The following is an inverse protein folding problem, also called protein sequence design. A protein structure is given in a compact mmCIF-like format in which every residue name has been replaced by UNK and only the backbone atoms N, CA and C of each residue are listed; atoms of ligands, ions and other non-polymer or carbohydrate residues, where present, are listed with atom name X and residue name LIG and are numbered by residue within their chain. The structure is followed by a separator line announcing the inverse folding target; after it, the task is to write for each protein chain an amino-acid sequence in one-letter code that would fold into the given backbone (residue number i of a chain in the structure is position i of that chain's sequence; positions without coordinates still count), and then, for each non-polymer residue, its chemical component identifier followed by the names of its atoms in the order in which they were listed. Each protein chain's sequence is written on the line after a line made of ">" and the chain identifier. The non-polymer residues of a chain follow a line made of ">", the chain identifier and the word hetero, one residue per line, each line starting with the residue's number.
data_IF_746039916415
#
_entry.id   IF_746039916415
#
_cell.length_a   1.000
_cell.length_b   1.000
_cell.length_c   1.000
_cell.angle_alpha   90.00
_cell.angle_beta   90.00
_cell.angle_gamma   90.00
#
_symmetry.space_group_name_H-M   'P 1'
#
loop_
_entity.id
_entity.type
_entity.pdbx_description
1 polymer ?
#
# COMPACT_ATOMS: atom_id res chain seq x y z
N UNK A 1 -16.60 -0.08 8.15
CA UNK A 1 -15.61 -0.74 9.40
C UNK A 1 -16.16 0.12 10.71
N UNK A 2 -15.62 -0.97 11.88
CA UNK A 2 -15.70 -0.63 13.51
C UNK A 2 -14.67 0.27 13.64
N UNK A 3 -14.30 1.20 14.38
CA UNK A 3 -13.47 2.28 14.64
C UNK A 3 -12.01 1.32 14.46
N UNK A 4 -12.25 0.69 15.42
CA UNK A 4 -10.77 0.15 15.85
C UNK A 4 -10.51 -1.04 14.88
N UNK A 5 -11.33 -1.55 13.84
CA UNK A 5 -10.41 -2.30 12.98
C UNK A 5 -10.19 -1.23 11.80
N UNK A 6 -10.26 -0.13 11.80
CA UNK A 6 -9.52 0.96 11.26
C UNK A 6 -8.56 1.80 11.44
N UNK A 7 -8.39 2.02 12.99
CA UNK A 7 -7.21 1.91 13.23
C UNK A 7 -5.90 0.98 13.23
N UNK A 8 -6.36 -0.33 13.94
CA UNK A 8 -5.81 -1.75 13.53
C UNK A 8 -5.10 -1.63 11.58
N UNK A 9 -6.01 -1.36 11.05
CA UNK A 9 -5.80 -1.32 9.60
C UNK A 9 -4.71 0.12 9.22
N UNK A 10 -4.79 1.33 10.04
CA UNK A 10 -4.27 2.35 9.27
C UNK A 10 -2.62 2.32 10.08
N UNK A 11 -2.54 1.33 11.30
CA UNK A 11 -1.20 1.14 11.77
C UNK A 11 -0.47 0.01 10.82
N UNK A 12 -1.11 -1.11 10.61
CA UNK A 12 -0.63 -1.86 9.32
C UNK A 12 -0.24 -1.37 7.89
N UNK A 13 -0.96 0.30 7.61
CA UNK A 13 -0.20 0.44 6.78
C UNK A 13 0.92 2.02 6.74
N UNK A 14 1.40 1.13 7.51
CA UNK A 14 2.37 2.55 7.94
C UNK A 14 3.62 2.58 6.96
N UNK A 15 4.24 1.18 6.75
CA UNK A 15 5.46 0.66 5.63
C UNK A 15 4.62 -0.11 4.34
N UNK A 16 4.21 0.07 3.18
CA UNK A 16 3.40 -0.88 2.44
C UNK A 16 4.27 -1.01 1.44
N UNK A 17 4.83 -2.39 1.05
CA UNK A 17 5.41 -2.46 -0.05
C UNK A 17 4.43 -3.16 -0.95
N UNK A 18 4.95 -2.73 -2.41
CA UNK A 18 4.31 -3.20 -3.33
C UNK A 18 5.37 -4.28 -4.11
N UNK A 19 5.13 -5.12 -4.60
CA UNK A 19 6.25 -6.28 -5.58
C UNK A 19 6.08 -5.97 -6.91
N UNK A 20 7.33 -6.58 -7.29
CA UNK A 20 7.49 -5.64 -8.79
C UNK A 20 8.36 -6.41 -9.27
N UNK A 21 8.14 -7.57 -10.33
CA UNK A 21 9.52 -8.52 -10.83
C UNK A 21 10.53 -7.66 -11.57
N UNK A 22 10.84 -6.44 -11.88
CA UNK A 22 11.51 -6.00 -12.29
C UNK A 22 12.94 -5.44 -11.95
N UNK A 23 13.00 -5.64 -10.66
CA UNK A 23 13.74 -5.50 -9.41
C UNK A 23 14.90 -6.65 -9.37
N UNK A 24 14.10 -7.72 -9.12
CA UNK A 24 14.23 -9.10 -8.62
C UNK A 24 16.22 -9.67 -9.29
N UNK A 25 16.50 -9.17 -10.33
CA UNK A 25 17.61 -9.52 -10.68
C UNK A 25 17.78 -11.16 -11.27
N UNK A 26 19.07 -11.44 -10.19
CA UNK A 26 19.01 -12.88 -10.23
C UNK A 26 18.32 -13.38 -8.99
N UNK A 27 17.84 -12.59 -7.94
CA UNK A 27 17.01 -13.02 -7.01
C UNK A 27 15.60 -13.53 -7.09
N UNK A 28 15.06 -14.74 -6.21
CA UNK A 28 13.73 -14.76 -6.09
C UNK A 28 12.37 -13.69 -5.29
N UNK A 29 11.46 -13.53 -5.99
CA UNK A 29 10.53 -13.07 -5.32
C UNK A 29 10.42 -13.27 -4.13
N UNK A 30 10.44 -14.79 -3.60
CA UNK A 30 10.18 -14.94 -2.41
C UNK A 30 11.51 -14.57 -1.52
N UNK A 31 12.53 -14.38 -1.94
CA UNK A 31 13.91 -13.89 -1.14
C UNK A 31 13.84 -12.39 -0.73
N UNK A 32 13.13 -11.70 -1.71
CA UNK A 32 12.89 -10.05 -1.75
C UNK A 32 11.95 -9.67 -0.96
N UNK A 33 10.84 -10.32 -1.03
CA UNK A 33 10.15 -10.40 0.27
C UNK A 33 10.63 -10.77 1.39
N UNK A 34 10.82 -11.75 1.61
CA UNK A 34 11.11 -11.93 2.96
C UNK A 34 12.02 -11.10 3.80
N UNK A 35 13.30 -10.80 2.99
CA UNK A 35 13.79 -9.38 3.83
C UNK A 35 13.51 -8.08 3.87
N UNK A 36 12.76 -7.84 3.06
CA UNK A 36 11.56 -6.67 3.14
C UNK A 36 10.79 -6.57 4.60
N UNK A 37 9.83 -8.10 4.49
CA UNK A 37 9.27 -8.44 6.03
C UNK A 37 10.24 -8.14 7.10
N UNK A 38 12.01 -8.89 6.82
CA UNK A 38 12.64 -8.90 7.90
C UNK A 38 12.96 -7.29 8.56
N UNK A 39 12.91 -6.59 7.67
CA UNK A 39 13.30 -4.84 7.05
C UNK A 39 11.62 -4.39 7.91
N UNK A 40 10.88 -5.06 8.26
CA UNK A 40 9.68 -4.28 9.04
C UNK A 40 8.82 -3.60 7.88
N UNK A 41 8.86 -4.39 6.63
CA UNK A 41 7.42 -4.04 6.04
C UNK A 41 6.24 -4.32 6.85
N UNK A 42 5.18 -3.69 7.05
CA UNK A 42 3.64 -3.73 7.64
C UNK A 42 2.40 -4.11 7.12
N UNK A 43 2.50 -4.01 5.59
CA UNK A 43 1.38 -4.12 4.52
C UNK A 43 2.39 -4.82 3.39
N UNK A 44 1.51 -6.10 2.90
CA UNK A 44 2.07 -6.48 1.44
C UNK A 44 1.09 -6.27 0.47
N UNK A 45 1.35 -6.00 -0.93
CA UNK A 45 0.66 -6.29 -1.69
C UNK A 45 1.65 -7.09 -2.53
N UNK A 46 1.31 -8.71 -3.34
CA UNK A 46 1.81 -9.12 -4.45
C UNK A 46 1.05 -8.41 -5.78
N UNK A 47 1.58 -7.84 -6.73
CA UNK A 47 1.37 -7.43 -7.97
C UNK A 47 2.43 -8.02 -9.06
N UNK A 48 1.41 -8.65 -10.09
CA UNK A 48 1.73 -9.58 -11.08
C UNK A 48 1.22 -9.42 -12.28
N UNK A 49 1.57 -9.13 -13.35
CA UNK A 49 1.14 -8.41 -14.61
C UNK A 49 1.22 -9.68 -15.85
N UNK A 50 2.16 -10.26 -15.68
CA UNK A 50 3.04 -11.43 -16.89
C UNK A 50 3.18 -12.89 -16.47
N UNK A 51 2.63 -13.30 -15.04
CA UNK A 51 2.38 -14.95 -15.01
C UNK A 51 0.90 -15.38 -15.03
N UNK A 52 1.18 -16.71 -16.09
CA UNK A 52 -0.24 -17.51 -16.34
C UNK A 52 -0.76 -17.54 -14.70
N UNK A 53 -2.12 -18.05 -14.62
CA UNK A 53 -2.96 -18.02 -13.48
C UNK A 53 -2.42 -19.23 -12.40
N UNK A 54 -1.96 -19.96 -12.59
CA UNK A 54 -1.64 -21.12 -12.20
C UNK A 54 -0.25 -21.00 -11.19
N UNK A 55 0.68 -19.97 -12.16
CA UNK A 55 2.18 -19.99 -11.22
C UNK A 55 1.86 -18.65 -10.52
N UNK A 56 0.93 -17.68 -10.70
CA UNK A 56 0.57 -16.39 -9.64
C UNK A 56 -0.04 -16.87 -8.73
N UNK A 57 -0.84 -17.97 -9.06
CA UNK A 57 -1.84 -18.57 -7.95
C UNK A 57 -0.60 -19.32 -6.26
N UNK A 58 -0.13 -20.33 -7.20
CA UNK A 58 1.25 -20.87 -6.73
C UNK A 58 1.87 -20.14 -5.85
N UNK A 59 2.38 -18.85 -6.45
CA UNK A 59 3.24 -17.83 -6.13
C UNK A 59 3.05 -17.55 -4.58
N UNK A 60 1.48 -16.64 -4.90
CA UNK A 60 0.49 -15.83 -3.99
C UNK A 60 0.52 -16.62 -2.65
N UNK A 61 0.05 -17.71 -2.34
CA UNK A 61 -0.19 -18.17 -1.30
C UNK A 61 1.23 -18.61 -0.46
N UNK A 62 2.56 -18.95 -1.47
CA UNK A 62 3.40 -18.79 -0.59
C UNK A 62 3.80 -17.91 -0.05
N UNK A 63 3.58 -16.52 -0.57
CA UNK A 63 3.95 -15.53 0.33
C UNK A 63 3.07 -15.22 0.76
N UNK A 64 1.73 -15.27 0.89
CA UNK A 64 0.92 -15.09 2.04
C UNK A 64 0.94 -15.84 2.99
N UNK A 65 1.60 -16.74 3.38
CA UNK A 65 2.12 -17.95 4.29
C UNK A 65 3.04 -17.43 5.02
N UNK A 66 4.14 -16.52 4.28
CA UNK A 66 5.37 -15.88 5.29
C UNK A 66 4.81 -14.83 5.18
N UNK A 67 4.42 -13.95 4.75
CA UNK A 67 3.33 -12.58 5.42
C UNK A 67 2.55 -12.78 6.80
N UNK A 68 1.69 -14.53 6.83
CA UNK A 68 0.96 -14.54 7.95
C UNK A 68 2.34 -14.63 9.42
N UNK A 69 3.26 -15.96 8.60
CA UNK A 69 4.23 -15.49 9.78
C UNK A 69 5.11 -14.02 10.77
N UNK A 70 5.09 -13.16 9.55
CA UNK A 70 5.56 -12.10 10.01
C UNK A 70 4.31 -10.86 11.05
N UNK A 71 2.99 -11.77 10.54
CA UNK A 71 1.52 -10.93 11.25
C UNK A 71 1.72 -9.81 10.41
N UNK A 72 1.50 -9.86 9.01
CA UNK A 72 1.60 -8.65 8.14
C UNK A 72 0.43 -8.83 6.54
N UNK A 73 -0.64 -8.19 6.99
CA UNK A 73 -1.67 -8.23 6.13
C UNK A 73 -1.11 -8.16 4.62
N UNK A 74 -2.19 -9.09 3.87
CA UNK A 74 -1.34 -9.63 2.70
C UNK A 74 -2.90 -9.51 1.27
N UNK A 75 -2.19 -8.58 0.41
CA UNK A 75 -3.47 -8.44 -0.55
C UNK A 75 -2.82 -9.05 -1.63
N UNK A 76 -3.87 -8.99 -2.48
CA UNK A 76 -3.54 -9.11 -4.35
C UNK A 76 -3.69 -8.10 -5.23
N UNK A 77 -3.05 -7.61 -5.91
CA UNK A 77 -3.09 -6.77 -6.95
C UNK A 77 -4.37 -6.97 -8.20
N UNK A 78 -5.43 -6.29 -8.29
CA UNK A 78 -5.83 -6.40 -9.31
C UNK A 78 -7.30 -7.78 -9.48
N UNK A 79 -6.11 -8.77 -9.41
CA UNK A 79 -6.99 -10.20 -9.62
C UNK A 79 -7.95 -10.26 -8.56
N UNK A 80 -9.52 -10.18 -8.13
CA UNK A 80 -9.92 -10.52 -7.79
C UNK A 80 -10.61 -12.21 -7.50
N UNK A 81 -10.37 -12.70 -8.66
CA UNK A 81 -10.33 -14.08 -8.45
C UNK A 81 -9.29 -15.09 -8.43
N UNK A 82 -8.34 -14.68 -7.95
CA UNK A 82 -7.21 -14.98 -7.33
C UNK A 82 -7.39 -14.80 -5.72
N UNK A 83 -7.59 -13.53 -5.44
CA UNK A 83 -8.02 -13.27 -4.03
C UNK A 83 -8.85 -13.88 -3.13
N UNK A 84 -10.04 -14.27 -3.95
CA UNK A 84 -11.05 -15.17 -3.88
C UNK A 84 -10.50 -16.53 -3.27
N UNK A 85 -10.44 -16.93 -4.53
CA UNK A 85 -9.48 -18.76 -4.92
C UNK A 85 -8.45 -18.95 -2.98
N UNK A 86 -7.68 -17.82 -3.66
CA UNK A 86 -6.84 -18.14 -2.45
C UNK A 86 -7.34 -17.54 -0.74
N UNK A 87 -8.29 -17.14 -0.54
CA UNK A 87 -8.63 -16.73 0.71
C UNK A 87 -7.71 -15.54 1.22
N UNK A 88 -7.11 -14.59 0.22
CA UNK A 88 -6.07 -13.83 0.55
C UNK A 88 -7.26 -12.43 2.05
N UNK A 89 -6.31 -11.61 2.45
CA UNK A 89 -6.46 -11.10 3.66
C UNK A 89 -7.17 -9.75 2.74
N UNK A 90 -7.53 -9.47 1.44
CA UNK A 90 -8.11 -8.35 0.67
C UNK A 90 -7.11 -8.15 -0.75
N UNK A 91 -7.99 -7.46 -1.57
CA UNK A 91 -7.64 -7.05 -2.66
C UNK A 91 -7.06 -5.79 -2.78
N UNK A 92 -6.03 -4.99 -3.68
CA UNK A 92 -6.13 -3.62 -4.15
C UNK A 92 -6.93 -3.45 -5.51
N UNK A 93 -7.48 -2.42 -5.91
CA UNK A 93 -7.83 -2.19 -7.48
C UNK A 93 -7.62 -0.99 -7.69
N UNK A 94 -7.45 -0.52 -9.21
CA UNK A 94 -7.19 0.81 -9.64
C UNK A 94 -8.55 1.27 -10.08
N UNK A 95 -8.37 2.61 -10.77
CA UNK A 95 -9.58 3.26 -11.54
C UNK A 95 -10.06 2.39 -13.13
N UNK A 96 -9.06 1.51 -13.42
CA UNK A 96 -9.20 1.17 -14.76
C UNK A 96 -9.72 -0.70 -14.49
N UNK A 97 -9.93 -1.23 -13.46
CA UNK A 97 -10.45 -2.67 -12.39
C UNK A 97 -11.43 -2.74 -12.35
N UNK A 98 -11.55 -3.35 -11.95
CA UNK A 98 -13.10 -3.87 -11.41
C UNK A 98 -13.47 -2.35 -10.51
N UNK A 99 -15.08 -2.59 -10.83
CA UNK A 99 -15.13 -1.22 -9.87
C UNK A 99 -15.58 -1.51 -8.14
N UNK A 100 -15.60 -1.04 -7.47
CA UNK A 100 -14.99 -1.45 -5.83
C UNK A 100 -16.12 -1.42 -5.27
N UNK A 101 -17.40 -0.95 -5.73
CA UNK A 101 -18.32 -1.67 -5.18
C UNK A 101 -18.78 -3.03 -5.61
N UNK A 102 -18.72 -3.16 -6.97
CA UNK A 102 -18.31 -4.90 -7.59
C UNK A 102 -17.70 -5.48 -6.77
N UNK A 103 -16.39 -5.40 -6.96
CA UNK A 103 -15.23 -5.87 -5.69
C UNK A 103 -15.71 -6.56 -4.18
N UNK A 104 -16.62 -5.13 -3.91
CA UNK A 104 -16.62 -5.57 -2.19
C UNK A 104 -17.83 -6.28 -2.40
N UNK A 105 -18.81 -6.38 -3.47
CA UNK A 105 -19.59 -7.41 -3.66
C UNK A 105 -19.64 -9.30 -3.47
N UNK A 106 -17.90 -9.07 -4.23
CA UNK A 106 -17.90 -10.38 -4.51
C UNK A 106 -17.02 -10.93 -3.10
N UNK A 107 -16.02 -9.86 -2.74
CA UNK A 107 -15.29 -10.76 -1.58
C UNK A 107 -15.77 -10.96 -0.39
N UNK A 108 -16.92 -9.92 -0.24
CA UNK A 108 -17.82 -9.47 1.29
C UNK A 108 -17.19 -8.57 2.23
N UNK A 109 -18.01 -8.38 3.31
CA UNK A 109 -17.50 -7.57 4.50
C UNK A 109 -16.57 -7.29 5.09
N UNK A 110 -15.62 -8.65 5.36
CA UNK A 110 -14.38 -9.19 6.26
C UNK A 110 -13.28 -9.24 5.46
N UNK A 111 -13.28 -8.73 4.06
CA UNK A 111 -11.62 -8.71 3.56
C UNK A 111 -11.73 -7.29 3.57
N UNK A 112 -10.25 -7.16 3.51
CA UNK A 112 -9.82 -6.02 2.86
C UNK A 112 -9.96 -4.77 1.44
N UNK A 113 -10.47 -4.45 1.27
CA UNK A 113 -10.52 -3.13 0.08
C UNK A 113 -9.83 -2.25 0.12
N UNK A 114 -8.54 -2.16 -1.15
CA UNK A 114 -7.77 -1.10 -1.13
C UNK A 114 -8.17 -0.39 -2.83
N UNK A 115 -8.12 0.96 -2.90
CA UNK A 115 -8.49 1.46 -4.03
C UNK A 115 -7.61 2.46 -4.39
N UNK A 116 -7.04 2.76 -5.69
CA UNK A 116 -6.08 3.55 -5.93
C UNK A 116 -7.54 5.10 -6.27
N UNK A 117 -6.87 6.36 -5.95
CA UNK A 117 -7.40 7.53 -6.02
C UNK A 117 -6.40 8.33 -6.65
N UNK A 118 -6.81 9.51 -7.36
CA UNK A 118 -6.00 10.51 -8.10
C UNK A 118 -6.65 11.70 -7.69
N UNK A 119 -8.40 12.08 -7.52
CA UNK A 119 -8.94 13.39 -6.94
C UNK A 119 -9.55 12.59 -5.82
N UNK A 120 -10.49 14.24 -5.45
CA UNK A 120 -11.30 13.82 -4.14
C UNK A 120 -12.44 13.08 -4.16
N UNK A 121 -13.21 13.27 -5.86
CA UNK A 121 -14.44 12.86 -6.37
C UNK A 121 -13.61 10.95 -6.09
N UNK A 122 -12.66 10.87 -6.72
CA UNK A 122 -12.42 9.42 -6.84
C UNK A 122 -12.19 8.91 -5.43
N UNK A 123 -11.79 9.49 -4.22
CA UNK A 123 -11.73 8.83 -2.88
C UNK A 123 -13.17 8.51 -1.88
N UNK A 124 -13.55 9.86 -2.27
CA UNK A 124 -15.19 10.05 -1.64
C UNK A 124 -15.97 8.83 -2.43
N UNK A 125 -15.89 8.69 -3.69
CA UNK A 125 -16.37 7.52 -4.64
C UNK A 125 -16.45 5.83 -4.10
N UNK A 126 -14.99 6.25 -3.51
CA UNK A 126 -14.05 4.58 -3.24
C UNK A 126 -14.68 4.24 -2.13
N UNK A 127 -14.93 5.26 -0.97
CA UNK A 127 -14.93 4.99 0.50
C UNK A 127 -16.93 4.68 0.57
N UNK A 128 -17.54 5.63 -0.57
CA UNK A 128 -19.06 4.85 -0.58
C UNK A 128 -19.29 3.24 -1.05
N UNK A 129 -18.30 3.19 -1.57
CA UNK A 129 -18.50 1.91 -2.32
C UNK A 129 -17.78 0.65 -1.23
N UNK A 130 -17.47 1.09 -0.71
CA UNK A 130 -16.82 0.09 0.34
C UNK A 130 -15.41 0.07 0.21
N UNK A 131 -14.23 0.59 -0.19
CA UNK A 131 -13.21 0.86 0.12
C UNK A 131 -13.10 0.52 2.27
N UNK A 132 -11.80 -0.02 2.26
CA UNK A 132 -11.04 0.16 3.63
C UNK A 132 -10.22 0.79 3.85
N UNK A 133 -9.47 1.28 2.67
CA UNK A 133 -8.39 2.56 2.82
C UNK A 133 -7.98 2.69 1.04
N UNK A 134 -7.38 4.04 0.85
CA UNK A 134 -6.68 4.57 -0.56
C UNK A 134 -5.30 4.42 -0.53
N UNK A 135 -5.23 3.95 -1.64
CA UNK A 135 -3.73 4.61 -1.91
C UNK A 135 -3.25 5.73 -3.25
N UNK A 136 -3.08 6.47 -2.54
CA UNK A 136 -3.09 7.61 -3.57
C UNK A 136 -1.68 8.38 -3.82
N UNK A 137 -2.07 8.85 -5.11
CA UNK A 137 -0.62 8.78 -5.75
C UNK A 137 -0.74 9.27 -7.40
N UNK A 138 0.70 9.49 -8.41
CA UNK A 138 1.66 9.33 -7.69
C UNK A 138 2.11 10.76 -7.15
N UNK A 139 2.24 10.43 -6.24
CA UNK A 139 2.83 12.04 -5.23
C UNK A 139 4.26 12.72 -5.97
N UNK A 140 5.16 12.01 -6.29
CA UNK A 140 6.22 12.29 -7.20
C UNK A 140 6.29 11.73 -8.22
N UNK A 141 7.30 12.23 -9.15
CA UNK A 141 7.42 11.80 -10.12
C UNK A 141 8.17 10.69 -10.29
N UNK A 142 7.46 8.87 -10.78
CA UNK A 142 7.73 7.70 -10.87
C UNK A 142 7.96 7.10 -12.06
N UNK A 143 8.84 6.25 -12.73
CA UNK A 143 8.98 5.61 -13.35
C UNK A 143 8.22 3.89 -13.44
N UNK A 144 7.42 4.00 -12.87
CA UNK A 144 7.01 2.40 -12.18
C UNK A 144 5.39 2.18 -12.54
N UNK A 145 4.55 3.34 -13.10
CA UNK A 145 3.74 3.25 -13.68
C UNK A 145 3.67 3.89 -14.88
N UNK A 146 2.96 3.35 -15.78
CA UNK A 146 2.95 4.51 -17.23
C UNK A 146 2.02 5.62 -17.38
N UNK A 147 0.70 5.32 -16.24
CA UNK A 147 -0.18 6.01 -16.36
C UNK A 147 -0.36 6.88 -15.18
N UNK A 148 0.50 7.22 -14.23
CA UNK A 148 0.02 7.71 -12.86
C UNK A 148 -0.31 9.47 -13.49
N UNK A 149 -1.22 9.92 -13.47
CA UNK A 149 -0.89 11.51 -12.91
C UNK A 149 -0.36 12.02 -11.73
N UNK A 150 0.17 13.41 -12.28
CA UNK A 150 0.55 13.58 -10.64
C UNK A 150 -0.29 14.21 -9.60
N UNK A 151 -0.69 14.11 -8.48
CA UNK A 151 -1.23 14.00 -7.35
C UNK A 151 -0.49 15.38 -6.69
N UNK A 152 -0.38 16.53 -6.34
CA UNK A 152 0.15 17.36 -5.54
C UNK A 152 -0.47 17.10 -4.47
N UNK A 153 0.56 17.57 -3.33
CA UNK A 153 0.10 17.54 -1.81
C UNK A 153 -1.16 17.85 -1.27
N UNK A 154 -1.34 19.37 -2.05
CA UNK A 154 -2.26 20.06 -1.81
C UNK A 154 -3.57 19.02 -1.95
N UNK A 155 -3.73 18.59 -2.92
CA UNK A 155 -4.56 17.33 -3.66
C UNK A 155 -4.88 16.04 -2.50
N UNK A 156 -3.21 15.48 -2.10
CA UNK A 156 -3.37 14.27 -1.12
C UNK A 156 -4.20 15.19 0.08
N UNK A 157 -3.50 16.46 0.87
CA UNK A 157 -4.46 16.76 2.06
C UNK A 157 -5.74 16.67 1.57
N UNK A 158 -6.35 16.91 0.45
CA UNK A 158 -7.89 17.46 0.25
C UNK A 158 -8.60 16.12 0.21
N UNK A 159 -7.86 15.17 -0.23
CA UNK A 159 -8.29 13.47 0.19
C UNK A 159 -8.61 13.13 1.84
N UNK A 160 -7.57 13.09 2.24
CA UNK A 160 -7.46 12.97 3.90
C UNK A 160 -8.48 13.60 4.23
N UNK A 161 -8.35 14.94 3.71
CA UNK A 161 -9.53 15.56 5.17
C UNK A 161 -11.62 14.98 4.23
N UNK A 162 -11.19 14.43 3.36
CA UNK A 162 -12.62 14.24 2.30
C UNK A 162 -13.44 12.58 2.85
N UNK A 163 -12.30 11.73 3.14
CA UNK A 163 -12.74 10.85 3.65
C UNK A 163 -12.12 10.33 5.00
N UNK A 164 -12.83 8.93 5.63
CA UNK A 164 -13.29 8.87 7.19
C UNK A 164 -11.94 7.24 6.85
N UNK A 165 -11.73 6.93 6.07
CA UNK A 165 -10.91 5.60 5.65
C UNK A 165 -9.44 5.79 5.35
N UNK A 166 -8.29 4.96 5.90
CA UNK A 166 -7.15 5.58 6.22
C UNK A 166 -6.49 5.52 4.04
N UNK A 167 -5.51 6.57 4.28
CA UNK A 167 -5.10 6.90 3.01
C UNK A 167 -3.34 6.58 3.41
N UNK A 168 -2.76 5.98 2.23
CA UNK A 168 -1.35 6.04 2.07
C UNK A 168 -1.36 6.68 0.36
N UNK A 169 0.65 7.24 1.21
CA UNK A 169 0.82 7.75 -0.39
C UNK A 169 1.25 6.94 -1.21
N UNK A 170 1.11 7.04 -2.30
CA UNK A 170 1.86 6.26 -3.54
C UNK A 170 2.64 6.85 -4.75
N UNK A 171 3.82 6.33 -5.24
CA UNK A 171 4.53 6.56 -6.35
C UNK A 171 5.73 8.01 -6.13
N UNK A 172 7.08 7.34 -6.58
CA UNK A 172 7.94 8.10 -6.38
C UNK A 172 8.42 8.19 -5.53
N UNK A 173 8.10 8.06 -4.49
CA UNK A 173 8.75 8.54 -2.45
C UNK A 173 10.17 7.16 -2.66
N UNK A 174 10.85 8.22 -2.28
CA UNK A 174 12.33 7.39 -1.53
C UNK A 174 12.28 7.86 0.00
N UNK A 175 13.73 7.19 0.57
CA UNK A 175 14.00 7.56 2.35
C UNK A 175 14.16 9.39 2.04
N UNK A 176 14.58 9.91 0.77
CA UNK A 176 14.86 11.30 1.30
C UNK A 176 13.85 12.80 0.87
N UNK A 177 12.59 11.81 0.17
CA UNK A 177 11.81 13.11 0.09
C UNK A 177 10.38 12.56 1.09
N UNK A 178 10.34 11.48 2.08
CA UNK A 178 9.33 11.24 2.75
C UNK A 178 9.04 12.21 3.77
N UNK A 179 9.88 12.83 3.94
CA UNK A 179 9.51 13.63 5.63
C UNK A 179 8.97 14.66 4.61
N UNK A 180 8.97 15.03 3.55
CA UNK A 180 7.69 15.76 2.59
C UNK A 180 6.55 15.80 2.85
N UNK A 181 5.63 14.50 2.75
CA UNK A 181 4.64 14.23 3.20
C UNK A 181 4.34 14.51 4.51
N UNK A 182 4.93 15.07 5.28
CA UNK A 182 4.38 15.37 6.45
C UNK A 182 3.46 16.34 6.60
N UNK A 183 2.31 16.39 7.55
CA UNK A 183 0.99 17.42 7.54
C UNK A 183 0.08 17.28 6.29
N UNK A 184 0.24 15.83 5.60
CA UNK A 184 -0.99 15.67 4.50
C UNK A 184 -1.93 14.71 5.28
N UNK A 185 -2.13 14.08 6.26
CA UNK A 185 -3.02 13.32 7.09
C UNK A 185 -2.86 11.94 6.31
N UNK A 186 -1.92 11.79 5.87
CA UNK A 186 -1.78 10.02 5.44
C UNK A 186 -1.27 9.35 6.60
N UNK A 187 -1.77 8.08 6.79
CA UNK A 187 -0.80 6.81 7.90
C UNK A 187 0.32 5.65 7.65
N UNK A 188 0.81 6.64 6.68
CA UNK A 188 1.64 5.50 6.16
C UNK A 188 1.76 5.82 4.14
N UNK A 189 3.05 5.62 4.15
CA UNK A 189 3.60 5.47 2.21
C UNK A 189 3.49 3.93 1.80
N UNK A 190 3.38 3.88 0.64
CA UNK A 190 2.92 2.51 -0.29
C UNK A 190 4.58 2.75 -1.28
N UNK A 191 5.40 1.52 -1.17
CA UNK A 191 6.66 1.72 -2.20
C UNK A 191 6.89 0.66 -2.97
N UNK A 192 7.95 0.57 -4.19
CA UNK A 192 8.41 -0.37 -5.07
C UNK A 192 9.46 -0.14 -4.94
N UNK A 193 9.94 0.59 -6.06
CA UNK A 193 11.87 0.41 -5.89
C UNK A 193 12.73 1.34 -4.96
N UNK A 194 11.71 2.15 -4.36
CA UNK A 194 12.46 2.92 -2.81
C UNK A 194 13.09 1.13 -2.03
N UNK A 195 12.36 0.21 -1.89
CA UNK A 195 12.65 -1.09 -1.68
C UNK A 195 13.33 -2.46 -2.11
N UNK A 196 12.99 -2.63 -3.13
CA UNK A 196 12.99 -3.52 -4.00
C UNK A 196 14.53 -2.81 -5.44
N UNK A 197 14.65 -1.68 -5.30
CA UNK A 197 15.86 -1.79 -6.32
C UNK A 197 16.76 -1.27 -5.64
N UNK A 198 17.07 -1.81 -4.03
CA UNK A 198 17.95 -1.39 -3.46
C UNK A 198 18.93 -2.77 -3.03
N UNK A 199 20.11 -2.54 -3.14
CA UNK A 199 21.12 -3.69 -2.64
C UNK A 199 20.96 -4.49 -1.26
N UNK A 200 20.91 -3.81 -0.55
CA UNK A 200 20.68 -4.28 0.67
C UNK A 200 19.11 -4.09 1.22
N UNK A 201 17.95 -4.68 0.97
CA UNK A 201 16.16 -4.63 1.03
C UNK A 201 15.62 -4.76 2.44
N UNK A 202 16.94 -5.24 3.49
CA UNK A 202 16.10 -5.36 4.62
C UNK A 202 16.74 -3.78 5.43
N UNK A 203 17.64 -3.28 5.07
CA UNK A 203 18.25 -2.26 5.45
C UNK A 203 17.39 -0.75 5.32
N UNK A 204 16.53 -1.25 3.98
CA UNK A 204 15.90 -0.21 3.04
C UNK A 204 14.56 0.01 3.58
N UNK A 205 13.99 -1.36 3.85
CA UNK A 205 12.77 -1.22 4.71
C UNK A 205 12.57 -1.11 5.95
N UNK A 206 13.92 -0.93 6.73
CA UNK A 206 13.89 -0.66 8.27
C UNK A 206 14.05 0.79 8.10
N UNK A 207 15.34 1.61 7.16
CA UNK A 207 15.24 3.21 7.30
C UNK A 207 13.75 3.79 6.79
N UNK A 208 13.23 3.14 6.07
CA UNK A 208 11.83 3.86 5.15
C UNK A 208 10.80 3.64 5.83
N UNK A 209 10.78 2.15 7.01
CA UNK A 209 9.86 2.32 8.20
C UNK A 209 9.45 3.18 9.15
N UNK A 210 11.35 3.68 9.45
CA UNK A 210 11.73 4.69 10.26
C UNK A 210 11.14 6.21 9.83
N UNK A 211 11.49 6.47 9.26
CA UNK A 211 10.96 7.25 8.43
C UNK A 211 9.65 7.86 7.56
N UNK A 212 8.47 7.12 7.39
CA UNK A 212 7.13 6.82 7.30
C UNK A 212 6.87 7.27 9.04
N UNK A 213 7.06 6.22 10.07
CA UNK A 213 7.06 6.50 11.44
C UNK A 213 7.19 7.90 12.03
N UNK A 214 8.10 8.44 11.62
CA UNK A 214 8.60 9.75 11.91
C UNK A 214 7.72 10.72 11.34
N UNK A 215 7.60 10.26 10.17
CA UNK A 215 6.86 11.89 9.08
C UNK A 215 5.22 11.78 9.14
N UNK A 216 4.47 10.25 9.87
CA UNK A 216 3.06 10.29 10.32
C UNK A 216 2.84 11.08 11.76
N UNK A 217 3.63 11.11 12.68
CA UNK A 217 4.07 11.11 13.91
C UNK A 217 4.63 12.81 14.20
N UNK A 218 5.24 13.68 13.06
CA UNK A 218 5.52 15.04 13.08
C UNK A 218 5.15 16.05 13.51
N UNK A 219 3.76 16.21 13.60
CA UNK A 219 2.73 17.00 13.76
C UNK A 219 2.61 16.96 15.48
N UNK A 220 2.45 15.75 16.20
CA UNK A 220 2.45 15.51 17.64
C UNK A 220 3.62 15.62 18.17
N UNK A 221 4.80 16.17 18.16
CA UNK A 221 5.71 17.21 18.56
C UNK A 221 5.75 18.48 18.81
N UNK A 222 5.03 19.00 17.52
CA UNK A 222 4.88 20.47 17.57
C UNK A 222 3.65 20.89 18.43
N UNK A 223 2.89 20.11 18.84
CA UNK A 223 1.46 20.65 19.69
C UNK A 223 1.61 20.71 21.22
N UNK A 224 3.01 19.41 21.39
CA UNK A 224 3.29 19.03 22.66
C UNK A 224 4.65 19.95 22.92
N UNK A 225 5.20 20.71 22.63
CA UNK A 225 6.19 21.65 22.82
C UNK A 225 6.38 22.81 22.12
N UNK A 226 5.00 23.84 22.29
CA UNK A 226 5.08 25.42 21.71
C UNK A 226 6.47 26.04 22.56
N UNK A 227 7.16 26.60 21.42
CA UNK A 227 7.87 27.68 21.48
C UNK A 227 7.75 29.22 22.58
#
# INVERSE_FOLDING_TARGET
>A
MKEGKRDALARSLLLYAVTDRHWLGDRTLYDVVRESLEGGVTFLQLREKDLDERTFFDEAVKLQAMAKDYGVPFVINDNVDIAIKMNADGVHVGQHDMEAGDVRALIGPDKILGVSAQTVDQAVLAEKRGADYLGVGAVFPTGSKDDADDVSFETLKAICRAVSIPVVAIGGITLENTPDLAGSGICGIAVISAIYARANIKEASAALRKASYDMVHALYEEETHPK
#
